data_IF_076714686143
#
_entry.id   IF_076714686143
#
_cell.length_a   1.000
_cell.length_b   1.000
_cell.length_c   1.000
_cell.angle_alpha   90.00
_cell.angle_beta   90.00
_cell.angle_gamma   90.00
#
_symmetry.space_group_name_H-M   'P 1'
#
loop_
_entity.id
_entity.type
_entity.pdbx_description
1 polymer ?
#
# COMPACT_ATOMS: atom_id res chain seq x y z
N UNK A 1 20.97 17.76 -23.42
CA UNK A 1 19.85 16.90 -23.43
C UNK A 1 20.60 15.59 -22.69
N UNK A 2 20.82 15.23 -21.35
CA UNK A 2 21.38 14.11 -20.38
C UNK A 2 20.06 14.15 -19.16
N UNK A 3 19.09 15.35 -19.39
CA UNK A 3 18.20 14.78 -17.77
C UNK A 3 16.97 14.06 -18.09
N UNK A 4 16.74 13.64 -19.20
CA UNK A 4 15.30 12.62 -19.16
C UNK A 4 15.46 11.36 -19.20
N UNK A 5 16.86 11.08 -19.31
CA UNK A 5 17.46 9.24 -19.69
C UNK A 5 17.33 8.99 -17.55
N UNK A 6 17.21 9.91 -16.98
CA UNK A 6 17.59 9.40 -15.52
C UNK A 6 16.12 8.75 -14.83
N UNK A 7 15.26 9.31 -15.40
CA UNK A 7 13.76 9.04 -14.44
C UNK A 7 12.89 7.90 -14.91
N UNK A 8 13.78 6.97 -16.26
CA UNK A 8 13.11 5.86 -16.78
C UNK A 8 13.78 4.25 -16.06
N UNK A 9 14.42 4.81 -15.00
CA UNK A 9 15.37 3.46 -14.35
C UNK A 9 15.25 2.72 -13.36
N UNK A 10 13.92 3.18 -12.53
CA UNK A 10 13.03 2.47 -11.39
C UNK A 10 11.82 3.32 -10.96
N UNK A 11 10.87 2.96 -11.76
CA UNK A 11 9.52 3.68 -11.40
C UNK A 11 9.10 2.19 -10.20
N UNK A 12 8.17 2.58 -9.24
CA UNK A 12 7.95 1.50 -8.20
C UNK A 12 7.42 0.48 -9.21
N UNK A 13 8.40 -0.49 -8.70
CA UNK A 13 8.04 -1.88 -9.10
C UNK A 13 6.19 -1.92 -9.07
N UNK A 14 5.84 -2.82 -10.45
CA UNK A 14 4.46 -3.18 -9.86
C UNK A 14 4.70 -4.13 -8.90
N UNK A 15 4.14 -4.40 -8.02
CA UNK A 15 3.71 -5.97 -6.93
C UNK A 15 2.91 -6.71 -8.07
N UNK A 16 3.56 -7.97 -7.80
CA UNK A 16 3.32 -9.18 -8.54
C UNK A 16 1.89 -9.85 -7.90
N UNK A 17 1.17 -10.34 -8.34
CA UNK A 17 0.51 -11.42 -7.76
C UNK A 17 0.53 -12.22 -6.62
N UNK A 18 1.47 -12.74 -6.84
CA UNK A 18 2.31 -13.23 -5.88
C UNK A 18 2.63 -12.90 -4.56
N UNK A 19 2.88 -11.08 -4.42
CA UNK A 19 3.29 -10.10 -3.39
C UNK A 19 1.64 -10.12 -2.97
N UNK A 20 1.04 -9.95 -3.50
CA UNK A 20 -0.71 -9.76 -3.12
C UNK A 20 -1.26 -10.89 -2.59
N UNK A 21 -0.82 -12.08 -2.89
CA UNK A 21 -1.61 -13.27 -2.08
C UNK A 21 -0.61 -13.45 -0.87
N UNK A 22 0.95 -13.04 -0.74
CA UNK A 22 1.54 -13.09 0.26
C UNK A 22 1.42 -12.47 1.63
N UNK A 23 0.97 -11.28 0.90
CA UNK A 23 0.55 -10.05 2.06
C UNK A 23 -0.97 -10.25 2.59
N UNK A 24 -2.09 -10.58 1.55
CA UNK A 24 -3.36 -10.80 1.96
C UNK A 24 -3.39 -12.20 2.69
N UNK A 25 -2.95 -13.24 2.55
CA UNK A 25 -2.72 -14.26 3.58
C UNK A 25 -2.12 -13.61 5.10
N UNK A 26 -0.96 -13.18 5.01
CA UNK A 26 -0.37 -12.38 6.48
C UNK A 26 -1.72 -11.19 6.99
N UNK A 27 -2.26 -10.10 6.20
CA UNK A 27 -3.15 -9.95 6.70
C UNK A 27 -4.72 -10.27 7.03
N UNK A 28 -5.26 -11.68 6.78
CA UNK A 28 -6.34 -12.65 7.46
C UNK A 28 -5.65 -13.13 8.72
N UNK A 29 -4.42 -13.22 8.44
CA UNK A 29 -3.96 -14.12 10.07
C UNK A 29 -3.61 -13.35 11.18
N UNK A 30 -3.22 -12.01 10.80
CA UNK A 30 -3.01 -10.90 11.98
C UNK A 30 -4.31 -10.34 12.33
N UNK A 31 -5.28 -10.24 11.67
CA UNK A 31 -6.53 -9.63 11.90
C UNK A 31 -7.78 -10.97 12.03
N UNK A 32 -7.30 -12.35 12.14
CA UNK A 32 -8.40 -13.21 12.36
C UNK A 32 -8.69 -13.44 14.01
N UNK A 33 -7.96 -13.17 14.63
CA UNK A 33 -8.02 -13.18 16.08
C UNK A 33 -7.90 -11.76 16.49
N UNK A 34 -7.99 -10.73 15.53
CA UNK A 34 -8.55 -8.94 16.53
C UNK A 34 -9.98 -8.96 17.00
N UNK A 35 -10.01 -9.29 17.78
CA UNK A 35 -11.65 -9.21 18.08
C UNK A 35 -12.45 -8.05 18.81
N UNK A 36 -10.74 -6.56 18.97
CA UNK A 36 -11.27 -5.95 19.79
C UNK A 36 -11.73 -4.52 18.96
N UNK A 37 -13.21 -4.15 19.01
CA UNK A 37 -13.54 -3.13 18.72
C UNK A 37 -12.93 -1.26 18.74
N UNK A 38 -11.80 -1.43 19.55
CA UNK A 38 -10.91 -0.55 19.48
C UNK A 38 -9.81 -0.47 18.49
N UNK A 39 -9.36 -1.54 18.40
CA UNK A 39 -8.20 -1.24 16.90
C UNK A 39 -8.13 -0.43 16.04
N UNK A 40 -7.70 0.64 16.23
CA UNK A 40 -7.79 1.73 15.55
C UNK A 40 -8.00 1.87 14.10
N UNK A 41 -9.28 2.03 13.62
CA UNK A 41 -9.78 1.73 12.30
C UNK A 41 -9.15 2.28 11.09
N UNK A 42 -7.80 3.24 11.25
CA UNK A 42 -6.96 3.92 10.63
C UNK A 42 -6.28 2.92 10.36
N UNK A 43 -5.46 2.10 11.16
CA UNK A 43 -4.39 0.62 11.02
C UNK A 43 -5.52 -0.15 9.97
N UNK A 44 -6.46 -0.91 10.25
CA UNK A 44 -6.93 -1.58 9.95
C UNK A 44 -6.67 -1.38 8.45
N UNK A 45 -7.19 0.06 7.80
CA UNK A 45 -7.35 0.54 6.44
C UNK A 45 -5.86 0.19 5.82
N UNK A 46 -5.38 0.85 6.46
CA UNK A 46 -3.47 1.30 5.85
C UNK A 46 -3.16 0.16 5.62
N UNK A 47 -3.54 -1.14 6.53
CA UNK A 47 -2.93 -2.56 6.88
C UNK A 47 -3.27 -3.15 5.65
N UNK A 48 -5.07 -2.70 4.94
CA UNK A 48 -5.32 -3.20 3.87
C UNK A 48 -5.37 -3.09 2.82
N UNK A 49 -4.90 -1.76 2.51
CA UNK A 49 -4.58 -1.09 1.52
C UNK A 49 -3.09 -1.36 0.98
N UNK A 50 -1.87 -1.85 2.29
CA UNK A 50 -0.79 -2.02 2.19
C UNK A 50 -0.84 -3.17 1.21
N UNK A 51 -1.38 -4.44 1.15
CA UNK A 51 -2.05 -5.54 0.70
C UNK A 51 -1.79 -5.50 -1.12
N UNK A 52 -2.56 -4.22 -0.99
CA UNK A 52 -2.71 -3.87 -2.65
C UNK A 52 -1.25 -2.98 -2.82
N UNK A 53 -0.61 -2.65 -2.62
CA UNK A 53 0.69 -1.69 -2.29
C UNK A 53 0.48 -0.27 -2.64
N UNK A 54 -1.01 -0.14 -2.51
CA UNK A 54 -1.19 1.31 -2.09
C UNK A 54 -0.79 2.01 -0.58
N UNK A 55 -0.12 2.83 -0.57
CA UNK A 55 0.07 3.08 0.44
C UNK A 55 -0.65 5.02 0.26
N UNK A 56 -1.14 5.48 1.03
CA UNK A 56 -1.69 7.03 0.95
C UNK A 56 -0.80 8.15 0.82
N UNK A 57 0.72 7.98 0.71
CA UNK A 57 1.84 9.20 0.23
C UNK A 57 1.73 9.95 -0.78
N UNK A 58 0.50 9.18 -1.65
CA UNK A 58 0.10 9.85 -3.19
C UNK A 58 -1.22 10.83 -3.31
N UNK A 59 -1.70 10.55 -1.88
CA UNK A 59 -3.35 11.57 -1.25
C UNK A 59 -2.61 13.26 -1.07
N UNK A 60 -1.43 13.52 -1.09
CA UNK A 60 -1.17 14.90 -0.59
C UNK A 60 -1.35 15.72 -1.44
N UNK A 61 -2.00 15.44 -3.01
CA UNK A 61 -1.93 16.75 -4.21
C UNK A 61 -3.32 16.44 -4.73
N UNK A 62 -3.99 16.15 -3.82
CA UNK A 62 -5.60 16.88 -3.77
C UNK A 62 -5.42 18.57 -3.64
N UNK A 63 -4.92 18.93 -5.08
CA UNK A 63 -4.76 20.45 -5.12
C UNK A 63 -6.31 20.68 -4.96
N UNK A 64 -6.97 21.65 -4.08
CA UNK A 64 -7.61 22.66 -4.40
C UNK A 64 -7.87 23.37 -5.43
N UNK A 65 -8.59 23.46 -6.48
CA UNK A 65 -8.78 24.38 -7.57
C UNK A 65 -9.62 25.42 -7.04
#
# INVERSE_FOLDING_TARGET
MAKFSFYLRVGPKPISWNEVKSQALSFSKEWADETTENAEAKSFWDGFFYVFGISCKRVASLKKL
#
